data_IF_246376867988
#
_entry.id   IF_246376867988
#
_cell.length_a   1.000
_cell.length_b   1.000
_cell.length_c   1.000
_cell.angle_alpha   90.00
_cell.angle_beta   90.00
_cell.angle_gamma   90.00
#
_symmetry.space_group_name_H-M   'P 1'
#
loop_
_entity.id
_entity.type
_entity.pdbx_description
1 polymer ?
#
# COMPACT_ATOMS: atom_id res chain seq x y z
N UNK A 1 11.08 -5.18 29.61
CA UNK A 1 11.20 -4.87 28.37
C UNK A 1 9.55 -6.42 28.02
N UNK A 2 8.53 -6.19 28.07
CA UNK A 2 7.39 -7.02 27.36
C UNK A 2 7.60 -7.75 25.98
N UNK A 3 8.05 -8.84 25.82
CA UNK A 3 7.90 -9.55 24.70
C UNK A 3 6.50 -10.00 24.02
N UNK A 4 5.98 -9.78 23.34
CA UNK A 4 4.68 -9.89 22.88
C UNK A 4 4.83 -11.51 21.94
N UNK A 5 3.85 -12.12 22.23
CA UNK A 5 3.70 -13.21 21.71
C UNK A 5 3.04 -13.35 20.56
N UNK A 6 3.41 -13.87 19.74
CA UNK A 6 3.17 -13.65 18.11
C UNK A 6 1.77 -14.98 18.01
N UNK A 7 0.50 -15.06 17.66
CA UNK A 7 -0.20 -16.24 17.64
C UNK A 7 -0.58 -15.75 16.06
N UNK A 8 -0.79 -17.31 15.64
CA UNK A 8 -0.71 -17.61 14.06
C UNK A 8 -2.10 -18.26 13.99
N UNK A 9 -2.86 -17.64 13.20
CA UNK A 9 -4.37 -18.16 13.46
C UNK A 9 -4.85 -18.21 11.98
N UNK A 10 -5.22 -19.50 11.15
CA UNK A 10 -5.84 -19.73 9.99
C UNK A 10 -7.40 -19.35 10.01
N UNK A 11 -7.97 -18.68 9.40
CA UNK A 11 -9.60 -18.03 9.05
C UNK A 11 -10.05 -18.05 7.93
N UNK A 12 -10.90 -18.97 7.75
CA UNK A 12 -11.56 -18.90 6.15
C UNK A 12 -12.49 -17.97 6.54
N UNK A 13 -11.88 -16.89 5.20
CA UNK A 13 -12.35 -15.47 5.33
C UNK A 13 -13.92 -15.37 4.47
N UNK A 14 -14.47 -14.72 5.79
CA UNK A 14 -15.79 -14.09 5.68
C UNK A 14 -16.04 -12.64 5.77
N UNK A 15 -15.20 -12.04 4.94
CA UNK A 15 -14.72 -10.93 4.79
C UNK A 15 -13.93 -10.35 3.72
N UNK A 16 -13.49 -10.47 2.48
CA UNK A 16 -13.01 -9.50 1.44
C UNK A 16 -11.87 -9.65 1.09
N UNK A 17 -11.08 -10.68 0.07
CA UNK A 17 -10.01 -10.56 -0.83
C UNK A 17 -10.53 -9.26 -1.79
N UNK A 18 -10.10 -8.14 -1.26
CA UNK A 18 -10.56 -7.14 -2.40
C UNK A 18 -8.97 -6.52 -2.79
N UNK A 19 -8.99 -7.02 -3.98
CA UNK A 19 -7.81 -7.33 -4.95
C UNK A 19 -7.37 -4.98 -5.30
N UNK A 20 -6.57 -4.29 -5.08
CA UNK A 20 -5.98 -3.46 -6.01
C UNK A 20 -4.86 -3.05 -6.46
N UNK A 21 -4.84 -3.06 -8.05
CA UNK A 21 -3.67 -3.63 -8.41
C UNK A 21 -3.03 -2.10 -9.20
N UNK A 22 -1.50 -1.56 -9.07
CA UNK A 22 -1.07 -0.53 -9.42
C UNK A 22 -0.39 -0.78 -10.50
N UNK A 23 -0.77 -1.07 -11.62
CA UNK A 23 0.43 -1.15 -12.64
C UNK A 23 1.02 0.21 -12.84
N UNK A 24 2.42 -0.03 -12.52
CA UNK A 24 3.08 0.96 -12.06
C UNK A 24 3.95 1.42 -13.31
N UNK A 25 4.11 2.42 -14.29
CA UNK A 25 5.10 2.90 -14.80
C UNK A 25 5.27 2.11 -16.21
N UNK A 26 4.31 2.90 -16.71
CA UNK A 26 4.21 2.94 -18.59
C UNK A 26 5.41 3.91 -18.40
N UNK A 27 6.64 4.02 -18.31
CA UNK A 27 7.11 5.70 -18.83
C UNK A 27 7.37 5.97 -19.93
N UNK A 28 5.86 5.89 -20.52
CA UNK A 28 5.60 5.81 -21.95
C UNK A 28 4.86 7.11 -22.18
N UNK A 29 5.32 8.22 -22.66
CA UNK A 29 4.62 9.10 -23.23
C UNK A 29 4.15 9.45 -24.57
N UNK A 30 2.74 9.80 -24.55
CA UNK A 30 2.19 9.88 -25.85
C UNK A 30 2.71 11.62 -26.41
N UNK A 31 3.42 11.18 -27.85
CA UNK A 31 3.83 12.39 -27.95
C UNK A 31 3.48 13.01 -28.94
N UNK A 32 2.29 12.21 -29.93
CA UNK A 32 1.23 13.12 -30.56
C UNK A 32 0.41 14.07 -30.04
N UNK A 33 -0.10 13.96 -28.64
CA UNK A 33 -1.06 14.63 -27.99
C UNK A 33 -0.14 15.65 -27.20
N UNK A 34 1.07 15.64 -27.19
CA UNK A 34 1.50 17.28 -27.05
C UNK A 34 2.22 17.56 -27.36
N UNK A 35 2.52 17.16 -28.88
CA UNK A 35 2.75 17.85 -30.45
C UNK A 35 1.11 18.80 -30.60
N UNK A 36 0.04 18.14 -30.55
CA UNK A 36 -1.01 19.15 -30.49
C UNK A 36 -1.38 20.24 -29.87
N UNK A 37 -0.97 20.59 -28.21
CA UNK A 37 -0.94 21.32 -27.46
C UNK A 37 0.72 21.85 -27.56
N UNK A 38 1.91 21.68 -27.96
CA UNK A 38 3.29 22.27 -27.92
C UNK A 38 3.47 21.75 -29.29
N UNK A 39 3.12 22.51 -30.48
CA UNK A 39 3.48 22.20 -31.60
C UNK A 39 4.95 22.04 -32.12
N UNK A 40 5.60 23.56 -31.35
CA UNK A 40 7.11 23.15 -31.57
C UNK A 40 7.86 22.59 -30.74
N UNK A 41 7.28 21.66 -29.97
CA UNK A 41 8.23 21.00 -28.85
C UNK A 41 8.16 19.23 -29.02
N UNK A 42 7.80 18.80 -30.30
CA UNK A 42 7.58 17.67 -30.77
C UNK A 42 8.70 16.22 -30.93
N UNK A 43 10.39 17.08 -30.47
CA UNK A 43 10.99 16.00 -30.67
C UNK A 43 11.56 15.30 -28.94
N UNK A 44 12.13 14.16 -29.34
CA UNK A 44 12.71 13.91 -28.40
C UNK A 44 13.51 14.62 -27.13
N UNK A 45 13.97 15.53 -28.14
CA UNK A 45 15.27 16.57 -27.22
C UNK A 45 13.83 17.78 -26.83
N UNK A 46 12.95 18.19 -27.32
CA UNK A 46 12.01 19.12 -26.79
C UNK A 46 11.04 18.55 -25.56
N UNK A 47 10.74 17.84 -25.60
CA UNK A 47 10.25 16.99 -24.48
C UNK A 47 11.23 16.67 -23.60
N UNK A 48 12.90 16.68 -22.75
CA UNK A 48 13.38 17.15 -22.19
C UNK A 48 13.89 18.32 -21.82
N UNK A 49 13.61 18.82 -20.41
CA UNK A 49 14.66 19.70 -19.60
C UNK A 49 15.87 20.07 -19.87
N UNK A 50 17.13 18.76 -19.38
CA UNK A 50 17.95 18.79 -20.06
C UNK A 50 18.37 17.24 -20.52
N UNK A 51 19.73 16.64 -20.56
CA UNK A 51 20.30 15.73 -21.36
C UNK A 51 19.08 14.68 -20.57
N UNK A 52 18.77 14.27 -19.52
CA UNK A 52 18.21 13.47 -18.29
C UNK A 52 17.12 13.55 -17.76
N UNK A 53 16.98 14.91 -18.03
CA UNK A 53 15.06 15.06 -17.17
C UNK A 53 13.97 15.52 -17.95
N UNK A 54 13.08 14.98 -18.46
CA UNK A 54 12.11 14.57 -18.54
C UNK A 54 11.08 16.06 -18.33
N UNK A 55 10.20 16.83 -19.02
CA UNK A 55 9.90 18.03 -18.99
C UNK A 55 8.57 17.83 -18.07
N UNK A 56 8.51 16.82 -17.94
CA UNK A 56 7.18 16.13 -17.21
C UNK A 56 7.32 15.93 -16.21
N UNK A 57 8.64 15.68 -15.81
CA UNK A 57 9.30 15.81 -14.18
C UNK A 57 9.18 17.38 -13.28
N UNK A 58 9.22 18.27 -13.98
CA UNK A 58 9.06 19.52 -13.43
C UNK A 58 8.15 20.20 -13.61
N UNK A 59 7.19 20.09 -14.93
CA UNK A 59 5.91 20.94 -15.23
C UNK A 59 4.82 19.65 -15.39
N UNK A 60 3.82 20.54 -14.41
CA UNK A 60 2.53 19.58 -14.11
C UNK A 60 1.70 19.46 -15.84
N UNK A 61 1.55 20.51 -16.50
CA UNK A 61 0.48 20.43 -17.69
C UNK A 61 1.45 19.52 -18.63
N UNK A 62 2.70 19.00 -18.64
CA UNK A 62 3.43 17.75 -19.34
C UNK A 62 3.02 16.42 -19.07
N UNK A 63 2.66 16.30 -17.79
CA UNK A 63 1.93 15.22 -16.95
C UNK A 63 0.90 14.84 -17.81
N UNK A 64 -0.42 15.94 -17.45
CA UNK A 64 -1.50 16.17 -18.64
C UNK A 64 -1.51 15.58 -19.84
N UNK A 65 -0.67 16.27 -20.68
CA UNK A 65 -0.94 16.06 -22.44
C UNK A 65 -0.41 14.95 -22.77
N UNK A 66 0.70 14.44 -21.67
CA UNK A 66 1.40 13.27 -22.47
C UNK A 66 1.36 11.85 -21.89
N UNK A 67 0.04 11.83 -21.29
CA UNK A 67 -0.39 10.54 -20.86
C UNK A 67 -0.92 9.88 -21.69
N UNK A 68 -0.74 8.51 -21.55
CA UNK A 68 -1.63 7.65 -22.41
C UNK A 68 -2.95 7.61 -22.34
N UNK A 69 -3.73 7.02 -23.46
CA UNK A 69 -5.26 7.20 -23.55
C UNK A 69 -5.28 5.67 -22.81
N UNK A 70 -6.22 5.22 -21.59
CA UNK A 70 -6.36 4.38 -20.89
C UNK A 70 -6.81 2.98 -21.71
N UNK A 71 -8.05 3.49 -22.23
CA UNK A 71 -8.32 2.25 -23.06
C UNK A 71 -7.92 1.55 -24.32
N UNK A 72 -6.77 2.65 -24.71
CA UNK A 72 -5.71 2.25 -25.74
C UNK A 72 -4.80 1.28 -25.10
N UNK A 73 -4.16 1.93 -24.13
CA UNK A 73 -3.11 1.30 -23.25
C UNK A 73 -3.66 -0.29 -22.38
N UNK A 74 -4.59 -0.27 -22.50
CA UNK A 74 -4.97 -1.16 -21.39
C UNK A 74 -5.72 -2.42 -21.79
N UNK A 75 -5.87 -3.61 -21.90
CA UNK A 75 -6.85 -4.56 -22.28
C UNK A 75 -6.46 -4.99 -20.63
N UNK A 76 -8.23 -5.15 -20.20
CA UNK A 76 -8.63 -5.57 -18.98
C UNK A 76 -9.86 -6.30 -18.39
N UNK A 77 -9.92 -7.62 -18.55
CA UNK A 77 -10.99 -8.70 -17.90
C UNK A 77 -10.58 -9.12 -16.75
N UNK A 78 -11.76 -8.85 -15.78
CA UNK A 78 -11.58 -10.30 -14.65
C UNK A 78 -12.72 -11.27 -14.68
N UNK A 79 -11.89 -12.21 -14.70
CA UNK A 79 -12.85 -14.46 -15.58
C UNK A 79 -12.81 -14.63 -14.00
N UNK A 80 -14.24 -14.74 -13.84
CA UNK A 80 -14.21 -16.08 -12.79
C UNK A 80 -13.71 -17.40 -13.46
N UNK A 81 -13.31 -18.23 -12.19
CA UNK A 81 -13.02 -19.73 -12.59
C UNK A 81 -13.88 -20.19 -11.82
N UNK A 82 -15.33 -19.85 -11.30
CA UNK A 82 -16.74 -20.17 -10.65
C UNK A 82 -17.72 -19.77 -11.62
N UNK A 83 -18.41 -21.17 -11.88
CA UNK A 83 -19.64 -20.79 -12.80
C UNK A 83 -21.34 -20.09 -12.19
N UNK A 84 -20.92 -19.82 -11.38
CA UNK A 84 -22.16 -18.65 -10.91
C UNK A 84 -21.32 -16.89 -10.79
N UNK A 85 -20.49 -17.01 -11.36
CA UNK A 85 -20.01 -15.28 -11.17
C UNK A 85 -19.43 -15.42 -12.62
N UNK A 86 -19.92 -14.17 -12.90
CA UNK A 86 -20.07 -13.45 -14.81
C UNK A 86 -18.47 -12.71 -14.79
N UNK A 87 -17.87 -13.38 -15.61
CA UNK A 87 -16.61 -12.70 -15.83
C UNK A 87 -17.12 -10.87 -16.47
N UNK A 88 -16.36 -9.81 -16.66
CA UNK A 88 -16.32 -8.79 -16.93
C UNK A 88 -14.89 -8.30 -17.33
N UNK A 89 -15.49 -6.86 -17.94
CA UNK A 89 -14.04 -5.72 -18.77
C UNK A 89 -13.85 -4.88 -17.52
N UNK A 90 -12.60 -4.61 -17.45
CA UNK A 90 -12.30 -3.96 -16.09
C UNK A 90 -11.37 -2.81 -16.66
N UNK A 91 -11.29 -2.64 -17.67
CA UNK A 91 -10.17 -1.24 -18.63
C UNK A 91 -11.15 0.16 -17.87
N UNK A 92 -12.48 0.18 -17.93
CA UNK A 92 -13.24 1.42 -17.63
C UNK A 92 -13.11 2.02 -16.66
N UNK A 93 -12.55 1.03 -15.41
CA UNK A 93 -12.51 1.09 -13.61
C UNK A 93 -10.65 1.47 -13.34
N UNK A 94 -9.86 1.49 -14.71
CA UNK A 94 -8.42 1.82 -14.57
C UNK A 94 -8.64 3.78 -14.61
N UNK A 95 -7.75 3.89 -13.54
CA UNK A 95 -7.88 5.30 -13.05
C UNK A 95 -6.48 5.66 -13.30
N UNK A 96 -5.75 7.15 -13.28
CA UNK A 96 -4.71 7.22 -13.31
C UNK A 96 -4.61 7.26 -11.66
N UNK A 97 -3.26 7.10 -10.99
CA UNK A 97 -3.32 7.37 -9.38
C UNK A 97 -2.61 8.31 -8.89
N UNK A 98 -1.04 8.08 -9.66
CA UNK A 98 -0.22 9.06 -9.18
C UNK A 98 1.16 8.87 -10.48
N UNK A 99 2.32 10.11 -10.14
CA UNK A 99 3.28 10.44 -11.04
C UNK A 99 4.24 10.11 -10.32
N UNK A 100 5.59 9.14 -10.63
CA UNK A 100 6.49 8.24 -10.05
C UNK A 100 7.55 9.03 -10.90
N UNK A 101 8.93 9.27 -10.37
CA UNK A 101 9.70 9.78 -10.97
C UNK A 101 10.79 8.65 -11.08
N UNK A 102 11.50 8.30 -12.15
CA UNK A 102 11.71 9.42 -13.11
C UNK A 102 10.88 10.01 -14.42
N UNK A 103 9.70 9.32 -14.61
CA UNK A 103 8.93 9.48 -16.08
C UNK A 103 7.69 8.32 -15.88
N UNK A 104 7.47 7.84 -14.67
CA UNK A 104 6.41 6.73 -14.72
C UNK A 104 4.66 7.47 -14.31
N UNK A 105 3.67 7.45 -15.38
CA UNK A 105 2.51 6.99 -14.64
C UNK A 105 2.23 5.82 -14.33
N UNK A 106 1.78 6.10 -13.06
CA UNK A 106 1.16 5.35 -12.41
C UNK A 106 -0.72 4.87 -12.52
N UNK A 107 -0.99 3.92 -12.89
CA UNK A 107 -2.64 3.47 -13.02
C UNK A 107 -3.11 2.83 -11.99
N UNK A 108 -4.11 2.54 -11.59
CA UNK A 108 -4.95 1.76 -10.62
C UNK A 108 -6.14 1.17 -10.80
N UNK A 109 -6.41 0.12 -11.05
CA UNK A 109 -7.34 -0.61 -10.77
C UNK A 109 -7.84 -1.21 -9.54
N UNK A 110 -9.30 -0.73 -8.66
CA UNK A 110 -9.00 -0.82 -7.44
C UNK A 110 -10.77 -1.34 -7.39
N UNK A 111 -10.72 -2.47 -7.13
CA UNK A 111 -12.32 -3.10 -7.26
C UNK A 111 -13.35 -2.74 -5.96
N UNK A 112 -12.76 -1.83 -5.18
CA UNK A 112 -14.21 -1.67 -3.77
C UNK A 112 -14.50 -0.28 -4.86
N UNK A 113 -13.88 0.37 -5.81
CA UNK A 113 -14.98 1.35 -6.20
C UNK A 113 -16.15 1.43 -7.32
N UNK A 114 -15.80 0.13 -7.75
CA UNK A 114 -17.21 -0.77 -8.43
C UNK A 114 -18.17 -0.19 -7.66
N UNK A 115 -19.24 -0.01 -8.88
CA UNK A 115 -20.93 0.36 -7.71
C UNK A 115 -21.22 -0.52 -6.96
N UNK A 116 -21.89 -0.32 -5.94
CA UNK A 116 -22.71 -1.43 -5.23
C UNK A 116 -23.34 -3.08 -5.88
N UNK A 117 -24.11 -2.52 -6.85
CA UNK A 117 -24.91 -3.54 -7.80
C UNK A 117 -23.64 -4.56 -8.74
N UNK A 118 -22.71 -3.89 -8.83
CA UNK A 118 -21.52 -4.63 -9.79
C UNK A 118 -21.65 -6.12 -9.36
N UNK A 119 -21.15 -6.86 -10.92
CA UNK A 119 -20.79 -8.46 -11.09
C UNK A 119 -20.16 -8.98 -9.57
N UNK A 120 -18.83 -8.09 -9.53
CA UNK A 120 -17.90 -8.84 -9.22
C UNK A 120 -18.51 -8.68 -7.39
N UNK A 121 -19.52 -7.88 -6.79
CA UNK A 121 -20.24 -7.90 -5.14
C UNK A 121 -21.59 -8.92 -5.45
N UNK A 122 -21.91 -9.55 -6.51
CA UNK A 122 -22.93 -10.03 -6.74
C UNK A 122 -22.36 -11.49 -6.48
N UNK A 123 -21.08 -11.99 -7.19
CA UNK A 123 -20.14 -13.11 -6.85
C UNK A 123 -19.95 -13.54 -5.07
N UNK A 124 -20.60 -14.68 -4.90
CA UNK A 124 -20.31 -14.86 -3.61
C UNK A 124 -18.74 -15.28 -3.55
N UNK A 125 -17.87 -15.56 -4.09
CA UNK A 125 -16.34 -15.82 -3.98
C UNK A 125 -15.76 -15.13 -5.01
N UNK A 126 -15.52 -13.38 -4.65
CA UNK A 126 -14.98 -12.67 -5.39
C UNK A 126 -13.29 -12.93 -5.41
N UNK A 127 -12.89 -13.72 -4.79
CA UNK A 127 -11.61 -14.24 -4.29
C UNK A 127 -11.07 -15.60 -5.60
N UNK A 128 -11.96 -15.86 -6.06
CA UNK A 128 -11.53 -16.59 -7.41
C UNK A 128 -11.56 -15.81 -8.97
N UNK A 129 -11.80 -14.49 -8.79
CA UNK A 129 -11.75 -13.77 -10.05
C UNK A 129 -10.19 -13.79 -10.07
N UNK A 130 -9.57 -13.90 -11.39
CA UNK A 130 -8.43 -13.78 -12.08
C UNK A 130 -8.51 -12.43 -13.16
N UNK A 131 -7.91 -11.64 -12.26
CA UNK A 131 -7.15 -10.29 -13.17
C UNK A 131 -6.35 -10.82 -14.51
N UNK A 132 -6.91 -10.79 -15.78
CA UNK A 132 -5.73 -10.57 -17.03
C UNK A 132 -5.70 -9.54 -17.52
N UNK A 133 -4.58 -8.80 -17.47
CA UNK A 133 -4.29 -7.48 -17.81
C UNK A 133 -3.38 -7.62 -19.09
N UNK A 134 -3.56 -7.05 -20.32
CA UNK A 134 -2.71 -7.14 -21.02
C UNK A 134 -2.16 -5.45 -21.42
N UNK A 135 -1.18 -5.12 -21.90
CA UNK A 135 -0.78 -3.78 -21.72
C UNK A 135 0.29 -3.57 -23.63
N UNK A 136 -0.95 -2.77 -24.10
CA UNK A 136 -0.41 -3.12 -25.82
C UNK A 136 0.29 -1.61 -25.87
N UNK A 137 1.13 -1.51 -26.65
CA UNK A 137 1.94 0.12 -27.06
C UNK A 137 2.38 -0.32 -28.80
N UNK A 138 2.84 0.90 -29.22
CA UNK A 138 3.56 1.02 -30.16
C UNK A 138 4.76 2.10 -30.07
N UNK A 139 5.81 1.31 -30.18
CA UNK A 139 7.08 2.04 -29.80
C UNK A 139 7.43 2.98 -30.90
N UNK A 140 6.64 3.25 -32.05
CA UNK A 140 6.59 4.45 -33.22
C UNK A 140 6.07 5.87 -32.63
N UNK A 141 5.30 5.64 -31.35
CA UNK A 141 4.79 7.23 -31.32
C UNK A 141 4.49 7.15 -29.22
N UNK A 142 5.04 5.96 -28.82
CA UNK A 142 5.25 5.86 -27.47
C UNK A 142 6.85 5.80 -26.90
N UNK A 143 7.40 7.27 -26.28
CA UNK A 143 8.96 7.61 -25.84
C UNK A 143 9.14 6.78 -24.51
N UNK A 144 10.22 5.75 -24.42
CA UNK A 144 10.51 5.39 -23.23
C UNK A 144 11.86 6.20 -22.88
N UNK A 145 11.58 6.79 -21.58
CA UNK A 145 12.63 7.70 -20.95
C UNK A 145 13.70 6.87 -20.32
N UNK A 146 13.84 5.94 -20.01
CA UNK A 146 14.25 4.99 -18.87
C UNK A 146 15.46 3.69 -19.62
N UNK A 147 14.99 3.56 -20.87
CA UNK A 147 15.36 2.46 -21.20
C UNK A 147 15.06 0.72 -20.22
N UNK A 148 14.03 0.89 -19.45
CA UNK A 148 13.48 0.32 -18.63
C UNK A 148 12.54 -0.57 -19.20
N UNK A 149 12.79 -2.51 -19.87
CA UNK A 149 12.16 -3.30 -20.22
C UNK A 149 11.21 -3.24 -19.83
N UNK A 150 11.34 -3.47 -18.62
CA UNK A 150 10.03 -4.18 -17.40
C UNK A 150 8.77 -2.54 -16.77
N UNK A 151 7.64 -3.40 -16.82
CA UNK A 151 6.92 -2.50 -16.70
C UNK A 151 6.13 -3.18 -14.96
N UNK A 152 6.89 -2.34 -13.71
CA UNK A 152 6.34 -3.00 -12.60
C UNK A 152 4.75 -2.60 -12.67
N UNK A 153 4.40 -3.72 -11.86
CA UNK A 153 2.91 -3.85 -11.11
C UNK A 153 3.20 -4.18 -9.25
N UNK A 154 2.48 -3.54 -8.83
CA UNK A 154 2.23 -3.80 -7.77
C UNK A 154 0.76 -4.09 -6.91
N UNK A 155 0.59 -4.91 -6.08
CA UNK A 155 -0.30 -5.61 -5.59
C UNK A 155 -0.60 -5.35 -4.56
N UNK A 156 -1.51 -4.13 -3.90
CA UNK A 156 -1.59 -3.81 -2.14
C UNK A 156 -3.29 -3.72 -2.06
N UNK A 157 -3.42 -3.69 -0.45
CA UNK A 157 -4.51 -3.35 -0.31
C UNK A 157 -5.70 -2.46 -0.71
N UNK A 158 -7.07 -2.80 -1.31
CA UNK A 158 -8.08 -1.81 -1.93
C UNK A 158 -7.98 -0.59 -0.96
N UNK A 159 -8.90 0.19 -1.37
CA UNK A 159 -9.15 1.49 -0.72
C UNK A 159 -7.83 2.31 -0.29
N UNK A 160 -6.36 2.37 -0.12
CA UNK A 160 -5.67 2.57 -0.03
C UNK A 160 -5.07 3.15 -1.27
N UNK A 161 -3.37 3.95 -1.17
CA UNK A 161 -2.90 3.69 -2.55
C UNK A 161 -1.29 4.27 -1.64
N UNK A 162 -0.96 3.32 -0.79
CA UNK A 162 0.88 3.57 -0.33
C UNK A 162 1.24 4.19 -1.41
N UNK A 163 2.48 5.07 -1.29
CA UNK A 163 3.45 5.27 -1.70
C UNK A 163 4.55 3.98 -1.65
N UNK A 164 5.53 3.82 -2.76
CA UNK A 164 6.04 2.14 -2.63
C UNK A 164 6.89 2.42 -1.53
N UNK A 165 7.52 1.14 -1.17
CA UNK A 165 8.31 0.24 -0.94
C UNK A 165 8.14 -1.25 -0.72
N UNK A 166 6.70 -1.12 -2.11
CA UNK A 166 6.06 -2.66 -1.90
C UNK A 166 6.69 -3.55 -3.16
N UNK A 167 6.82 -4.49 -2.86
CA UNK A 167 7.49 -5.84 -3.61
C UNK A 167 7.11 -6.22 -5.36
N UNK A 168 7.54 -5.41 -6.35
CA UNK A 168 6.90 -5.01 -8.01
C UNK A 168 7.37 -6.41 -8.76
N UNK A 169 6.23 -6.97 -9.13
CA UNK A 169 5.69 -7.62 -10.50
C UNK A 169 6.48 -7.07 -11.47
N UNK A 170 7.56 -7.93 -11.90
CA UNK A 170 8.02 -7.21 -13.48
C UNK A 170 7.51 -7.44 -14.52
N UNK A 171 6.39 -7.13 -14.98
CA UNK A 171 6.21 -7.29 -16.30
C UNK A 171 7.21 -7.22 -17.48
N UNK A 172 6.85 -7.97 -18.34
CA UNK A 172 8.14 -7.40 -19.32
C UNK A 172 7.46 -7.94 -20.84
N UNK A 173 8.18 -7.13 -21.89
CA UNK A 173 7.90 -7.11 -23.78
C UNK A 173 7.80 -8.44 -23.94
N UNK A 174 6.47 -8.14 -24.67
CA UNK A 174 6.35 -10.00 -25.61
C UNK A 174 6.21 -11.34 -24.85
N UNK A 175 5.96 -11.01 -23.10
CA UNK A 175 5.53 -11.91 -22.51
C UNK A 175 4.57 -11.86 -21.61
N UNK A 176 4.02 -13.08 -21.53
CA UNK A 176 3.12 -13.83 -20.34
C UNK A 176 2.84 -13.64 -18.74
N UNK A 177 2.97 -12.82 -17.96
CA UNK A 177 3.58 -13.46 -16.73
C UNK A 177 2.41 -13.56 -15.68
N UNK A 178 2.23 -15.28 -15.48
CA UNK A 178 1.43 -15.36 -14.50
C UNK A 178 1.94 -15.57 -13.19
N UNK A 179 1.12 -15.02 -11.95
CA UNK A 179 1.51 -14.84 -10.61
C UNK A 179 -0.02 -15.05 -9.84
N UNK A 180 0.53 -15.73 -8.75
CA UNK A 180 -0.14 -15.83 -8.01
C UNK A 180 -0.29 -15.07 -6.50
N UNK A 181 -0.84 -14.39 -5.82
CA UNK A 181 -0.50 -13.85 -4.45
C UNK A 181 -1.62 -14.69 -3.18
N UNK A 182 -0.88 -14.15 -2.36
CA UNK A 182 -0.94 -14.90 -0.77
C UNK A 182 -1.49 -13.58 -0.60
N UNK A 183 -2.54 -13.46 0.37
CA UNK A 183 -2.93 -12.13 1.10
C UNK A 183 -2.23 -12.81 2.64
N UNK A 184 -1.45 -11.33 3.33
CA UNK A 184 -1.31 -11.82 4.91
C UNK A 184 -1.40 -10.31 5.83
N UNK A 185 -1.92 -10.18 6.78
CA UNK A 185 -2.66 -9.39 7.42
C UNK A 185 -1.96 -9.26 8.93
N UNK A 186 -1.34 -8.01 9.33
CA UNK A 186 -0.19 -7.82 10.47
C UNK A 186 -1.58 -6.97 11.45
N UNK A 187 -2.15 -7.48 12.65
CA UNK A 187 -2.80 -6.89 13.28
C UNK A 187 -2.06 -6.04 14.92
N UNK A 188 -1.65 -5.15 14.60
CA UNK A 188 -0.57 -4.48 15.94
C UNK A 188 -1.45 -3.64 16.95
N UNK A 189 -1.27 -3.48 18.09
CA UNK A 189 -1.98 -3.17 19.32
C UNK A 189 -1.83 -1.74 19.38
N UNK A 190 -2.65 -0.53 19.55
CA UNK A 190 -2.49 0.48 19.66
C UNK A 190 -2.25 1.27 21.46
N UNK A 191 -2.27 2.08 21.30
CA UNK A 191 -1.93 2.62 23.02
C UNK A 191 -2.60 1.45 24.01
N UNK A 192 -2.54 1.08 24.83
CA UNK A 192 -0.66 1.85 25.45
C UNK A 192 0.40 0.92 24.91
N UNK A 193 0.34 -0.31 24.04
CA UNK A 193 1.07 -0.90 23.87
C UNK A 193 2.24 -0.36 23.49
N UNK A 194 3.53 -0.99 23.22
CA UNK A 194 5.17 -0.70 22.56
C UNK A 194 4.79 -0.29 21.38
N UNK A 195 4.19 -1.23 20.21
CA UNK A 195 3.53 -1.36 19.45
C UNK A 195 3.35 0.26 18.56
N UNK A 196 2.33 1.18 19.58
CA UNK A 196 1.72 2.45 19.90
C UNK A 196 0.87 2.91 18.14
N UNK A 197 0.43 1.96 17.35
CA UNK A 197 0.05 1.76 16.50
C UNK A 197 -1.43 2.58 15.89
N UNK A 198 -1.50 3.44 14.53
CA UNK A 198 -2.32 3.89 14.18
C UNK A 198 -3.63 3.59 13.19
N UNK A 199 -5.02 3.73 13.74
CA UNK A 199 -5.97 3.25 12.94
C UNK A 199 -6.15 3.91 11.68
N UNK A 200 -4.89 3.43 10.58
CA UNK A 200 -5.43 4.73 9.02
C UNK A 200 -6.62 4.44 8.66
N UNK A 201 -7.69 2.94 8.99
CA UNK A 201 -8.58 2.57 7.77
C UNK A 201 -9.79 3.44 8.58
N UNK A 202 -9.51 3.52 9.72
CA UNK A 202 -10.66 4.35 10.54
C UNK A 202 -10.92 6.08 10.27
N UNK A 203 -9.77 6.71 9.70
CA UNK A 203 -9.68 7.82 9.00
C UNK A 203 -10.74 8.37 7.81
N UNK A 204 -10.53 9.66 7.97
CA UNK A 204 -11.28 10.25 6.45
C UNK A 204 -10.89 9.46 5.33
N UNK A 205 -11.33 8.98 4.01
CA UNK A 205 -10.63 9.40 2.56
C UNK A 205 -9.97 10.22 2.25
N UNK A 206 -9.01 10.28 1.51
CA UNK A 206 -8.03 11.44 1.49
C UNK A 206 -8.39 11.33 -0.25
N UNK A 207 -9.07 12.05 -1.00
CA UNK A 207 -9.25 12.51 -2.51
C UNK A 207 -8.00 12.22 -3.29
N UNK A 208 -7.06 13.27 -2.87
CA UNK A 208 -5.53 13.30 -3.49
C UNK A 208 -5.05 12.21 -3.32
N UNK A 209 -5.33 11.04 -2.75
CA UNK A 209 -4.49 9.74 -2.86
C UNK A 209 -5.21 9.23 -3.37
N UNK A 210 -6.57 9.09 -3.29
CA UNK A 210 -7.39 7.98 -4.20
C UNK A 210 -7.95 6.78 -2.93
N UNK A 211 -7.85 7.10 -1.38
CA UNK A 211 -7.72 6.20 -0.57
C UNK A 211 -7.56 6.54 0.62
N UNK A 212 -7.76 5.54 1.69
CA UNK A 212 -7.37 5.94 3.16
C UNK A 212 -5.59 6.01 3.55
N UNK A 213 -5.19 6.70 4.32
CA UNK A 213 -3.61 6.49 4.09
C UNK A 213 -3.22 5.51 4.56
N UNK A 214 -1.97 5.38 4.59
CA UNK A 214 -1.36 4.07 5.21
C UNK A 214 0.04 4.89 6.13
N UNK A 215 0.58 4.19 6.51
CA UNK A 215 2.36 4.33 6.79
C UNK A 215 3.12 5.59 6.17
N UNK A 216 2.83 4.98 5.16
CA UNK A 216 3.99 5.51 3.66
C UNK A 216 3.15 6.93 2.95
N UNK A 217 1.40 6.85 3.20
CA UNK A 217 1.38 7.98 3.02
C UNK A 217 1.18 9.16 3.60
N UNK A 218 0.79 8.86 5.01
CA UNK A 218 1.17 9.56 6.24
C UNK A 218 2.67 10.13 5.87
N UNK A 219 3.32 9.87 5.88
CA UNK A 219 5.17 10.02 5.90
C UNK A 219 5.22 11.20 4.98
N UNK A 220 4.66 10.89 3.37
CA UNK A 220 4.91 11.85 2.59
C UNK A 220 4.37 12.81 2.71
N UNK A 221 2.92 12.85 3.03
CA UNK A 221 1.59 13.93 3.24
C UNK A 221 2.58 14.71 4.20
N UNK A 222 3.35 14.12 5.54
CA UNK A 222 3.94 14.99 6.26
C UNK A 222 5.11 15.76 5.50
N UNK A 223 6.07 15.00 4.75
CA UNK A 223 7.50 15.66 4.15
C UNK A 223 6.64 16.97 3.37
N UNK A 224 5.66 16.47 2.17
CA UNK A 224 4.80 17.42 1.70
C UNK A 224 4.26 19.06 2.08
N UNK A 225 4.06 18.43 3.36
CA UNK A 225 3.03 19.81 4.40
C UNK A 225 4.67 20.32 4.95
N UNK A 226 5.29 19.70 5.07
CA UNK A 226 6.61 20.59 5.55
C UNK A 226 7.62 21.13 4.81
N UNK A 227 7.65 20.44 2.89
CA UNK A 227 7.51 21.46 2.18
C UNK A 227 7.01 22.64 1.82
N UNK A 228 6.14 22.54 1.90
CA UNK A 228 5.21 24.12 1.71
C UNK A 228 5.17 25.01 2.85
N UNK A 229 5.61 24.32 4.14
CA UNK A 229 5.86 25.75 5.16
C UNK A 229 7.59 26.13 5.05
N UNK A 230 8.17 25.35 4.81
CA UNK A 230 9.41 25.97 4.33
C UNK A 230 10.20 27.03 2.88
N UNK A 231 9.58 26.19 2.14
CA UNK A 231 9.45 26.67 0.60
C UNK A 231 8.11 27.24 0.32
N UNK A 232 7.08 27.53 0.76
CA UNK A 232 6.18 27.63 0.01
C UNK A 232 5.58 26.84 -1.31
N UNK A 233 6.35 25.77 -1.32
CA UNK A 233 5.65 25.04 -2.71
C UNK A 233 6.01 23.41 -2.31
N UNK A 234 5.39 22.43 -2.73
CA UNK A 234 5.71 21.06 -3.04
C UNK A 234 6.85 20.49 -4.30
N UNK A 235 7.62 19.99 -3.71
CA UNK A 235 8.69 19.62 -4.63
C UNK A 235 8.06 18.40 -5.72
N UNK A 236 8.06 18.58 -6.77
CA UNK A 236 7.27 17.87 -8.39
C UNK A 236 8.08 16.40 -8.06
N UNK A 237 9.16 16.15 -7.24
CA UNK A 237 9.58 14.49 -6.70
C UNK A 237 8.96 13.28 -5.98
N UNK A 238 8.07 14.12 -5.06
CA UNK A 238 7.13 13.32 -4.20
C UNK A 238 5.80 13.01 -5.54
N UNK A 239 5.56 11.71 -4.95
CA UNK A 239 4.85 11.12 -5.88
C UNK A 239 3.31 11.11 -6.42
N UNK A 240 2.54 11.69 -5.31
CA UNK A 240 1.55 12.73 -5.36
C UNK A 240 1.82 14.44 -5.33
N UNK A 241 3.01 14.87 -5.44
CA UNK A 241 2.83 16.42 -6.04
C UNK A 241 1.73 17.21 -7.11
N UNK A 242 1.26 16.02 -7.93
CA UNK A 242 0.38 16.81 -9.07
C UNK A 242 -1.14 16.67 -8.48
N UNK A 243 -1.16 15.92 -7.49
CA UNK A 243 -2.69 15.93 -6.74
C UNK A 243 -2.71 16.53 -5.37
N UNK A 244 -1.52 16.72 -4.81
CA UNK A 244 -1.57 17.32 -3.46
C UNK A 244 -1.72 18.85 -3.77
N UNK A 245 -2.14 19.95 -2.77
CA UNK A 245 -2.59 20.98 -2.44
C UNK A 245 -1.58 21.79 -2.23
N UNK A 246 -1.23 22.79 -3.51
CA UNK A 246 0.10 23.88 -3.70
C UNK A 246 0.73 23.94 -5.01
N UNK A 247 1.33 24.85 -4.90
CA UNK A 247 2.52 24.98 -5.71
C UNK A 247 3.46 24.00 -6.06
N UNK A 248 3.56 23.68 -7.07
CA UNK A 248 5.03 23.06 -7.34
C UNK A 248 6.59 23.61 -7.40
N UNK A 249 7.13 23.40 -6.82
CA UNK A 249 8.41 23.98 -7.09
C UNK A 249 8.75 24.05 -8.07
N UNK A 250 9.06 25.45 -8.84
CA UNK A 250 10.13 25.82 -9.80
C UNK A 250 11.49 25.09 -9.62
N UNK A 251 12.17 24.14 -10.97
CA UNK A 251 13.34 24.10 -10.96
C UNK A 251 14.53 24.92 -10.39
N UNK A 252 14.31 26.38 -10.76
CA UNK A 252 15.37 26.95 -9.82
C UNK A 252 15.46 26.87 -8.10
N UNK A 253 14.26 26.72 -7.54
CA UNK A 253 13.65 26.45 -6.25
C UNK A 253 14.36 25.32 -5.76
N UNK A 254 13.96 24.44 -6.37
CA UNK A 254 13.87 22.53 -6.31
C UNK A 254 15.24 22.07 -5.28
N UNK A 255 16.52 22.58 -5.87
CA UNK A 255 17.54 22.45 -5.43
C UNK A 255 17.59 22.94 -3.88
N UNK A 256 17.08 23.99 -3.67
CA UNK A 256 17.39 24.94 -2.19
C UNK A 256 15.99 24.64 -0.95
N UNK A 257 15.00 23.84 -1.81
CA UNK A 257 14.24 23.72 -0.84
C UNK A 257 14.79 21.86 -0.60
N UNK A 258 15.20 21.45 -1.69
CA UNK A 258 15.57 19.50 -1.20
C UNK A 258 16.93 19.66 0.01
N UNK A 259 17.57 21.03 -0.32
CA UNK A 259 18.48 21.21 1.30
C UNK A 259 18.22 22.14 2.13
N UNK A 260 17.33 22.22 2.23
CA UNK A 260 16.51 22.80 3.31
C UNK A 260 15.56 21.95 3.98
N UNK A 261 15.18 20.48 3.52
CA UNK A 261 14.40 19.65 3.91
C UNK A 261 15.58 18.72 4.48
N UNK A 262 16.57 18.55 4.16
CA UNK A 262 17.51 17.82 4.43
C UNK A 262 18.21 18.27 5.87
N UNK A 263 18.30 18.98 5.73
CA UNK A 263 18.77 20.32 6.77
C UNK A 263 17.79 20.46 8.36
N UNK A 264 16.32 20.29 7.74
CA UNK A 264 15.55 19.99 8.80
C UNK A 264 15.09 18.51 9.19
N UNK A 265 15.74 17.46 8.64
CA UNK A 265 15.43 16.49 8.91
C UNK A 265 14.37 15.91 8.67
N UNK A 266 13.60 16.52 8.05
CA UNK A 266 12.58 16.87 7.69
C UNK A 266 11.74 15.15 7.02
N UNK A 267 12.33 13.95 6.72
CA UNK A 267 11.86 12.29 6.83
C UNK A 267 12.23 11.63 8.41
N UNK A 268 12.90 11.98 8.95
CA UNK A 268 13.64 11.70 10.36
C UNK A 268 11.80 12.17 11.20
N UNK A 269 11.92 13.58 10.83
CA UNK A 269 10.68 13.84 11.56
C UNK A 269 8.82 13.19 11.60
N UNK A 270 9.22 12.76 9.89
CA UNK A 270 7.93 12.54 9.57
C UNK A 270 7.65 11.00 9.81
N UNK A 271 8.92 10.49 10.29
CA UNK A 271 9.07 8.74 10.26
C UNK A 271 8.99 8.83 11.90
N UNK A 272 8.95 9.79 13.08
CA UNK A 272 9.02 9.80 14.36
C UNK A 272 7.05 10.17 14.34
N UNK A 273 6.22 11.36 13.85
CA UNK A 273 4.97 11.71 13.75
C UNK A 273 4.58 10.26 13.19
N UNK A 274 4.37 10.24 12.09
CA UNK A 274 3.17 8.75 11.79
C UNK A 274 4.03 7.55 12.92
N UNK A 275 2.80 6.84 13.13
CA UNK A 275 2.66 5.52 13.63
C UNK A 275 2.60 4.61 12.54
N UNK A 276 3.15 3.45 12.83
CA UNK A 276 3.02 2.02 12.09
C UNK A 276 1.11 1.48 11.95
N UNK A 277 0.14 1.38 11.06
CA UNK A 277 -0.27 0.49 11.04
C UNK A 277 -0.72 -0.26 12.23
N UNK A 278 -2.53 0.14 12.50
CA UNK A 278 -2.65 -1.19 13.40
C UNK A 278 -3.17 -2.16 12.51
N UNK A 279 -3.58 -2.00 11.25
CA UNK A 279 -3.93 -2.93 10.36
C UNK A 279 -2.87 -2.75 8.84
N UNK A 280 -1.89 -3.69 8.86
CA UNK A 280 -1.56 -3.55 7.38
C UNK A 280 -1.40 -4.63 6.88
N UNK A 281 -1.80 -4.80 5.60
CA UNK A 281 -2.09 -5.87 4.44
C UNK A 281 -0.94 -5.94 3.75
N UNK A 282 -0.28 -7.06 3.73
CA UNK A 282 0.56 -7.43 2.59
C UNK A 282 -0.11 -8.51 1.70
N UNK A 283 0.94 -8.78 0.46
CA UNK A 283 0.65 -9.43 -0.50
C UNK A 283 2.34 -9.77 -0.77
N UNK A 284 2.00 -11.54 -0.54
CA UNK A 284 3.41 -12.12 -0.95
C UNK A 284 3.11 -12.77 -2.30
N UNK A 285 3.97 -12.64 -3.36
CA UNK A 285 3.74 -12.34 -4.58
C UNK A 285 4.96 -13.63 -5.18
N UNK A 286 3.80 -14.79 -6.14
CA UNK A 286 4.76 -15.81 -6.28
C UNK A 286 4.34 -15.97 -7.48
N UNK A 287 5.75 -16.20 -8.55
CA UNK A 287 5.55 -16.38 -9.99
C UNK A 287 5.14 -17.38 -10.30
N UNK A 288 3.94 -18.09 -11.15
CA UNK A 288 3.35 -18.95 -11.56
C UNK A 288 3.58 -19.34 -12.65
N UNK A 289 3.64 -18.52 -13.83
CA UNK A 289 4.67 -19.19 -15.05
C UNK A 289 4.61 -17.97 -15.75
N UNK A 290 5.48 -17.95 -17.11
CA UNK A 290 6.31 -17.34 -18.01
C UNK A 290 6.01 -17.88 -19.27
N UNK A 291 5.58 -16.79 -20.33
CA UNK A 291 5.35 -17.51 -21.33
C UNK A 291 5.82 -16.61 -22.11
N UNK A 292 6.65 -16.71 -23.73
CA UNK A 292 6.91 -15.75 -24.36
C UNK A 292 5.50 -15.45 -25.57
N UNK A 293 4.80 -14.36 -26.06
CA UNK A 293 4.65 -14.31 -27.01
C UNK A 293 4.77 -13.99 -28.62
N UNK A 294 4.39 -14.95 -29.42
CA UNK A 294 4.81 -14.84 -30.83
C UNK A 294 4.48 -13.08 -30.96
N UNK A 295 5.96 -12.48 -31.48
CA UNK A 295 5.38 -10.67 -31.77
C UNK A 295 4.74 -10.77 -33.28
N UNK A 296 3.50 -9.95 -33.47
CA UNK A 296 2.57 -10.09 -34.41
C UNK A 296 3.26 -8.66 -35.48
N UNK A 297 3.68 -7.90 -35.10
CA UNK A 297 4.59 -6.65 -35.61
C UNK A 297 5.71 -6.33 -34.82
N UNK A 298 6.53 -5.79 -35.79
CA UNK A 298 8.41 -5.04 -34.82
C UNK A 298 7.88 -4.17 -34.04
N UNK A 299 6.87 -3.23 -34.42
CA UNK A 299 6.74 -2.08 -33.48
C UNK A 299 5.31 -1.89 -32.24
N UNK A 300 4.77 -3.15 -32.44
CA UNK A 300 4.27 -3.35 -31.53
C UNK A 300 4.53 -4.27 -30.12
N UNK A 301 4.31 -3.94 -28.95
CA UNK A 301 4.80 -5.15 -28.12
C UNK A 301 3.53 -5.21 -27.62
N UNK A 302 3.52 -6.55 -26.52
CA UNK A 302 2.37 -6.93 -25.95
C UNK A 302 3.02 -7.14 -24.86
N UNK A 303 2.43 -6.70 -23.17
CA UNK A 303 2.62 -7.39 -21.97
C UNK A 303 1.32 -8.10 -21.24
N UNK A 304 1.68 -9.39 -20.75
CA UNK A 304 0.36 -9.30 -20.51
C UNK A 304 0.69 -9.99 -18.59
N UNK A 305 -0.38 -10.37 -18.33
CA UNK A 305 -0.20 -10.30 -16.52
C UNK A 305 -1.82 -10.84 -16.44
N UNK A 306 -1.36 -12.37 -15.30
CA UNK A 306 -2.66 -13.17 -15.01
C UNK A 306 -1.85 -13.22 -13.26
N UNK A 307 -3.39 -12.60 -12.60
CA UNK A 307 -3.07 -12.57 -11.13
C UNK A 307 -4.12 -13.14 -10.73
N UNK A 308 -4.24 -14.33 -9.93
CA UNK A 308 -4.97 -14.93 -9.24
C UNK A 308 -4.68 -15.14 -7.43
N UNK A 309 -5.69 -15.26 -6.98
CA UNK A 309 -5.08 -15.52 -5.29
C UNK A 309 -5.01 -17.12 -5.25
N UNK A 310 -3.86 -17.59 -4.82
CA UNK A 310 -2.86 -18.79 -4.32
C UNK A 310 -4.15 -19.51 -3.69
N UNK A 311 -5.01 -18.91 -2.65
CA UNK A 311 -5.71 -19.82 -1.28
C UNK A 311 -6.93 -18.16 -1.18
N UNK A 312 -8.13 -18.99 -0.74
CA UNK A 312 -9.18 -18.89 -0.25
C UNK A 312 -8.83 -18.05 1.38
N UNK A 313 -7.74 -18.68 2.16
CA UNK A 313 -7.33 -18.29 3.27
C UNK A 313 -6.55 -16.91 3.44
N UNK A 314 -6.68 -16.27 4.29
CA UNK A 314 -6.17 -14.85 4.96
C UNK A 314 -4.86 -15.71 6.06
N UNK A 315 -3.62 -15.61 5.88
CA UNK A 315 -2.75 -15.66 7.09
C UNK A 315 -3.24 -14.39 7.95
N UNK A 316 -3.22 -14.37 9.21
CA UNK A 316 -3.13 -13.12 9.95
C UNK A 316 -2.90 -13.43 11.46
N UNK A 317 -1.42 -12.36 11.28
CA UNK A 317 -0.49 -12.20 12.56
C UNK A 317 -1.14 -11.15 13.15
N UNK A 318 -1.46 -12.01 14.77
CA UNK A 318 -2.02 -10.91 15.59
C UNK A 318 -1.12 -10.96 16.80
N UNK A 319 -0.84 -9.26 16.89
CA UNK A 319 -0.21 -9.11 18.23
C UNK A 319 -1.14 -9.56 19.44
N UNK A 320 -0.45 -10.14 20.13
CA UNK A 320 -1.36 -10.58 21.61
C UNK A 320 -0.59 -9.70 22.72
N UNK A 321 -1.30 -9.35 23.78
CA UNK A 321 -1.10 -9.27 24.97
C UNK A 321 -0.25 -10.09 25.70
N UNK A 322 1.08 -10.43 25.86
CA UNK A 322 2.06 -11.41 26.52
C UNK A 322 1.11 -11.92 27.96
N UNK A 323 1.00 -11.05 28.89
CA UNK A 323 0.30 -11.08 30.25
C UNK A 323 -1.15 -10.71 29.90
N UNK A 324 -2.57 -11.05 29.90
CA UNK A 324 -4.31 -10.95 30.23
C UNK A 324 -4.33 -10.53 31.36
N UNK A 325 -5.16 -9.64 31.31
CA UNK A 325 -6.51 -8.92 32.55
C UNK A 325 -6.30 -10.06 33.40
N UNK A 326 -7.06 -11.32 33.56
CA UNK A 326 -7.13 -12.67 33.83
C UNK A 326 -5.87 -13.30 34.50
N UNK A 327 -4.81 -13.05 33.89
CA UNK A 327 -3.45 -13.94 34.23
C UNK A 327 -2.99 -12.81 35.36
N UNK A 328 -3.34 -11.60 35.29
CA UNK A 328 -2.63 -10.21 36.41
C UNK A 328 -3.42 -10.78 37.60
N UNK A 329 -4.61 -10.59 37.30
CA UNK A 329 -5.29 -11.36 38.74
C UNK A 329 -5.30 -12.36 39.28
N UNK A 330 -4.80 -13.53 37.92
CA UNK A 330 -4.30 -14.65 38.70
C UNK A 330 -3.03 -14.76 39.79
N UNK A 331 -2.25 -13.63 39.19
CA UNK A 331 -1.21 -13.60 40.28
C UNK A 331 -0.98 -12.54 40.67
N UNK A 332 -2.27 -11.31 41.40
CA UNK A 332 -2.50 -10.89 42.30
C UNK A 332 -3.04 -11.19 43.51
N UNK A 333 -4.06 -11.99 42.98
CA UNK A 333 -5.00 -13.08 43.48
C UNK A 333 -4.32 -14.31 44.40
N UNK A 334 -3.21 -14.61 44.13
CA UNK A 334 -2.37 -15.63 44.24
C UNK A 334 -1.51 -14.78 45.78
N UNK A 335 -0.97 -13.67 45.39
CA UNK A 335 -0.25 -13.30 46.33
C UNK A 335 -0.59 -12.97 47.27
N UNK A 336 -2.39 -12.28 47.23
CA UNK A 336 -2.99 -11.82 48.37
C UNK A 336 -3.67 -13.02 48.74
N UNK A 337 -3.74 -13.76 48.56
CA UNK A 337 -4.05 -15.60 49.02
C UNK A 337 -3.14 -15.90 49.54
N UNK A 338 -1.59 -15.83 49.08
CA UNK A 338 -0.97 -16.35 50.33
C UNK A 338 -0.60 -15.56 51.92
N UNK A 339 -0.30 -14.53 51.27
CA UNK A 339 -0.75 -13.07 52.41
C UNK A 339 -1.25 -13.09 53.66
N UNK A 340 -2.86 -13.27 52.92
CA UNK A 340 -3.96 -13.63 53.93
C UNK A 340 -3.57 -15.15 54.84
N UNK A 341 -3.56 -16.00 54.18
CA UNK A 341 -3.24 -17.35 54.61
C UNK A 341 -2.47 -16.99 55.76
N UNK A 342 -1.09 -16.92 55.62
CA UNK A 342 -0.31 -16.50 56.33
C UNK A 342 -0.73 -15.61 57.45
N UNK A 343 -1.25 -14.55 57.20
CA UNK A 343 -1.67 -13.63 58.40
C UNK A 343 -2.56 -14.30 59.30
N UNK A 344 -3.45 -14.91 58.71
CA UNK A 344 -4.70 -16.18 59.75
C UNK A 344 -3.78 -16.78 60.76
N UNK A 345 -2.88 -17.40 59.71
CA UNK A 345 -2.05 -18.43 60.25
C UNK A 345 -1.46 -17.71 61.82
N UNK A 346 -0.72 -16.78 61.73
CA UNK A 346 -0.38 -16.33 62.73
C UNK A 346 -1.39 -15.21 63.57
N UNK A 347 -2.78 -15.07 63.55
CA UNK A 347 -3.59 -14.65 64.68
C UNK A 347 -3.86 -15.76 65.35
N UNK A 348 -4.24 -16.72 64.61
CA UNK A 348 -4.70 -18.10 65.09
C UNK A 348 -3.60 -18.81 66.21
N UNK A 349 -2.19 -19.24 65.46
CA UNK A 349 -1.19 -19.20 66.85
C UNK A 349 -0.64 -18.75 68.40
N UNK A 350 -1.14 -16.97 67.92
CA UNK A 350 -1.43 -16.08 68.99
C UNK A 350 -2.67 -16.18 69.95
N UNK A 351 -3.66 -16.61 69.53
CA UNK A 351 -5.03 -17.03 70.02
C UNK A 351 -4.95 -18.19 70.73
N UNK A 352 -4.03 -19.21 70.30
CA UNK A 352 -4.25 -21.12 70.44
C UNK A 352 -3.22 -21.09 71.52
N UNK A 353 -1.92 -20.13 71.52
CA UNK A 353 -0.83 -19.79 72.78
C UNK A 353 -1.64 -19.31 73.93
N UNK A 354 -2.71 -18.34 73.60
CA UNK A 354 -3.40 -17.75 74.88
C UNK A 354 -4.05 -18.48 75.58
N UNK A 355 -5.22 -19.04 74.69
CA UNK A 355 -5.72 -20.10 75.47
C UNK A 355 -5.60 -21.84 75.96
N UNK A 356 -4.11 -22.36 75.04
CA UNK A 356 -3.69 -22.64 75.98
C UNK A 356 -2.63 -22.68 77.32
N UNK A 357 -2.06 -20.90 77.43
CA UNK A 357 -2.23 -20.71 78.59
C UNK A 357 -2.58 -20.47 79.87
N UNK A 358 -3.81 -20.54 79.60
CA UNK A 358 -4.99 -20.21 80.40
C UNK A 358 -5.31 -21.85 81.07
N UNK A 359 -5.19 -22.47 79.86
CA UNK A 359 -5.91 -23.82 80.50
C UNK A 359 -4.75 -24.76 81.58
N UNK A 360 -3.20 -24.39 81.59
CA UNK A 360 -2.05 -24.65 82.60
C UNK A 360 -2.10 -24.22 83.79
N UNK A 361 -3.33 -23.34 84.04
CA UNK A 361 -3.60 -22.18 85.28
C UNK A 361 -4.31 -23.16 86.27
N UNK A 362 -4.67 -24.53 86.20
CA UNK A 362 -5.69 -25.76 86.88
C UNK A 362 -4.70 -26.30 87.46
#
# INVERSE_FOLDING_TARGET
MLEGSFGFSRTTAPSCIHKRIVPAGVARYNLSQVCEYYPNNCTKKDVMYRYSVPKLVIYAEWRDYGQPIISELFDCHMVSRHESCLSFDCDEFIRRAYFKIPARFCFVFDALQLHKGHLFFACPYPWLYELRLMVTWNSSYMLSFMGSHTLPVFVHRAGTNPPTPIEAISMFPDMLVEVTVIQQTIKRLPRPFRTNCQRYEEGDFRPAWGGHLTFSGCVQECKMAIEQEICNCTMPTNEYSGTYIGRLCDFKNFKGCENAAIENRTMVTCERRCQLGCKDVLYDVRLAGLQRFRQSAKNIHKSSLVLSMASSTVETFTYNQAIELEMTFGYISSYIGVWTGLSFIGIAEKIFSRLAALYRVD
#
